data_IF_439129308711
#
_entry.id   IF_439129308711
#
_cell.length_a   1.000
_cell.length_b   1.000
_cell.length_c   1.000
_cell.angle_alpha   90.00
_cell.angle_beta   90.00
_cell.angle_gamma   90.00
#
_symmetry.space_group_name_H-M   'P 1'
#
loop_
_entity.id
_entity.type
_entity.pdbx_description
1 polymer ?
#
# COMPACT_ATOMS: atom_id res chain seq x y z
N UNK A 1 -78.91 -7.58 -20.34
CA UNK A 1 -79.48 -6.96 -18.96
C UNK A 1 -79.13 -6.59 -18.41
N UNK A 2 -79.83 -4.65 -18.48
CA UNK A 2 -80.66 -3.87 -18.14
C UNK A 2 -79.05 -3.00 -17.19
N UNK A 3 -79.36 -1.59 -18.10
CA UNK A 3 -79.36 -0.65 -17.38
C UNK A 3 -79.11 0.00 -16.54
N UNK A 4 -78.54 1.12 -16.10
CA UNK A 4 -79.64 2.54 -16.39
C UNK A 4 -78.32 3.88 -16.36
N UNK A 5 -78.56 4.69 -16.85
CA UNK A 5 -78.46 6.02 -17.28
C UNK A 5 -78.46 7.12 -15.49
N UNK A 6 -77.57 7.99 -15.01
CA UNK A 6 -78.57 9.11 -15.03
C UNK A 6 -77.62 10.16 -15.12
N UNK A 7 -77.62 11.39 -16.00
CA UNK A 7 -76.93 12.77 -15.81
C UNK A 7 -77.89 13.34 -14.92
N UNK A 8 -76.75 14.54 -14.28
CA UNK A 8 -77.37 15.48 -13.95
C UNK A 8 -76.42 16.87 -14.23
N UNK A 9 -76.91 18.00 -14.76
CA UNK A 9 -76.58 18.83 -14.92
C UNK A 9 -77.70 20.22 -13.92
N UNK A 10 -76.10 21.11 -13.65
CA UNK A 10 -77.04 22.12 -13.22
C UNK A 10 -75.60 23.08 -13.05
N UNK A 11 -75.33 23.70 -13.45
CA UNK A 11 -75.73 25.81 -13.58
C UNK A 11 -75.04 26.71 -12.66
N UNK A 12 -74.50 27.22 -12.38
CA UNK A 12 -74.74 28.58 -12.22
C UNK A 12 -73.72 29.15 -11.28
N UNK A 13 -73.07 30.52 -11.51
CA UNK A 13 -73.04 31.63 -10.79
C UNK A 13 -71.41 32.00 -10.72
N UNK A 14 -71.30 33.20 -11.58
CA UNK A 14 -70.01 34.07 -11.24
C UNK A 14 -69.86 34.53 -10.00
N UNK A 15 -68.44 34.41 -9.61
CA UNK A 15 -68.27 35.70 -8.54
C UNK A 15 -66.89 36.05 -8.65
N UNK A 16 -66.96 37.52 -9.32
CA UNK A 16 -65.62 37.88 -9.36
C UNK A 16 -64.79 38.08 -8.26
N UNK A 17 -64.19 38.30 -7.36
CA UNK A 17 -63.47 39.04 -6.78
C UNK A 17 -61.68 38.84 -7.16
N UNK A 18 -60.95 40.19 -7.60
CA UNK A 18 -60.10 40.25 -7.62
C UNK A 18 -59.45 40.82 -6.18
N UNK A 19 -58.57 39.84 -5.53
CA UNK A 19 -57.06 40.55 -4.72
C UNK A 19 -55.89 39.89 -4.97
N UNK A 20 -54.97 41.15 -5.59
CA UNK A 20 -53.70 40.85 -5.08
C UNK A 20 -52.59 39.92 -5.48
N UNK A 21 -51.83 40.31 -6.24
CA UNK A 21 -50.18 40.14 -5.92
C UNK A 21 -49.98 39.85 -5.08
N UNK A 22 -49.18 38.69 -4.53
CA UNK A 22 -47.74 38.77 -3.80
C UNK A 22 -46.59 37.68 -4.36
N UNK A 23 -45.88 38.57 -5.20
CA UNK A 23 -44.75 37.76 -5.86
C UNK A 23 -43.78 37.22 -4.62
N UNK A 24 -44.07 35.90 -4.19
CA UNK A 24 -43.28 34.96 -3.21
C UNK A 24 -42.26 34.37 -4.19
N UNK A 25 -41.15 34.94 -4.55
CA UNK A 25 -40.49 34.39 -5.02
C UNK A 25 -39.71 32.97 -4.50
N UNK A 26 -40.29 31.72 -4.71
CA UNK A 26 -39.51 30.14 -4.39
C UNK A 26 -38.12 30.25 -4.73
N UNK A 27 -37.53 31.10 -3.64
CA UNK A 27 -35.76 30.73 -4.03
C UNK A 27 -35.38 28.75 -3.73
N UNK A 28 -35.34 28.56 -5.28
CA UNK A 28 -35.13 27.44 -5.11
C UNK A 28 -33.72 27.22 -4.86
N UNK A 29 -33.53 26.68 -4.05
CA UNK A 29 -32.11 26.12 -3.33
C UNK A 29 -31.27 25.11 -3.95
N UNK A 30 -30.54 25.15 -4.51
CA UNK A 30 -30.37 24.57 -5.44
C UNK A 30 -29.09 23.90 -4.69
N UNK A 31 -29.30 22.70 -4.21
CA UNK A 31 -28.81 21.66 -3.14
C UNK A 31 -27.72 21.15 -4.14
N UNK A 32 -26.28 22.25 -3.85
CA UNK A 32 -25.08 21.53 -4.47
C UNK A 32 -25.14 19.75 -3.93
N UNK A 33 -25.66 19.21 -4.52
CA UNK A 33 -24.83 17.96 -4.51
C UNK A 33 -23.21 18.10 -4.41
N UNK A 34 -22.79 18.35 -3.54
CA UNK A 34 -21.07 18.18 -3.60
C UNK A 34 -20.51 16.57 -4.09
N UNK A 35 -21.21 15.99 -4.57
CA UNK A 35 -20.66 15.04 -5.03
C UNK A 35 -19.05 14.71 -4.19
N UNK A 36 -19.48 14.07 -3.02
CA UNK A 36 -18.28 13.50 -2.24
C UNK A 36 -17.25 12.52 -3.43
N UNK A 37 -16.48 13.18 -3.94
CA UNK A 37 -15.64 12.58 -4.72
C UNK A 37 -14.72 11.32 -3.91
N UNK A 38 -15.31 9.91 -4.10
CA UNK A 38 -14.98 8.86 -3.39
C UNK A 38 -13.05 9.05 -3.04
N UNK A 39 -12.67 8.94 -1.81
CA UNK A 39 -11.71 9.47 -1.33
C UNK A 39 -11.30 8.41 -2.30
N UNK A 40 -9.71 8.95 -3.25
CA UNK A 40 -8.92 7.94 -3.48
C UNK A 40 -8.31 6.90 -2.94
N UNK A 41 -8.23 5.60 -3.37
CA UNK A 41 -7.49 4.28 -2.62
C UNK A 41 -5.94 4.96 -2.17
N UNK A 42 -5.62 4.87 -0.84
CA UNK A 42 -4.20 5.16 -0.94
C UNK A 42 -3.12 4.23 -1.71
N UNK A 43 -3.74 2.68 -1.57
CA UNK A 43 -2.77 2.33 -2.83
C UNK A 43 -3.76 1.76 -4.18
N UNK A 44 -3.43 2.02 -5.15
CA UNK A 44 -3.81 1.73 -6.13
C UNK A 44 -2.90 1.09 -7.51
N UNK A 45 -3.47 0.25 -8.03
CA UNK A 45 -2.55 -0.46 -9.25
C UNK A 45 -2.13 0.52 -10.01
N UNK A 46 -1.27 -0.16 -10.51
CA UNK A 46 -0.33 1.19 -12.25
C UNK A 46 -1.42 1.22 -13.53
N UNK A 47 -1.34 1.90 -14.42
CA UNK A 47 -2.38 1.73 -15.24
C UNK A 47 -2.11 0.12 -15.97
N UNK A 48 -0.37 -0.45 -16.24
CA UNK A 48 -0.31 -1.76 -16.73
C UNK A 48 -0.88 -3.23 -15.77
N UNK A 49 -0.92 -2.39 -14.22
CA UNK A 49 -0.98 -3.68 -13.26
C UNK A 49 -0.34 -3.95 -13.09
N UNK A 50 1.27 -3.83 -13.12
CA UNK A 50 2.37 -4.30 -12.62
C UNK A 50 2.84 -4.28 -11.41
N UNK A 51 2.34 -2.85 -11.06
CA UNK A 51 2.91 -1.67 -9.86
C UNK A 51 1.70 -1.29 -8.51
N UNK A 52 1.73 -1.88 -7.93
CA UNK A 52 0.92 -1.12 -7.02
C UNK A 52 1.35 -0.15 -6.14
N UNK A 53 0.64 1.25 -6.48
CA UNK A 53 1.52 2.67 -6.05
C UNK A 53 0.73 3.50 -4.89
N UNK A 54 1.79 3.35 -4.13
CA UNK A 54 1.20 4.48 -2.79
C UNK A 54 1.57 6.10 -3.01
N UNK A 55 0.33 6.44 -3.34
CA UNK A 55 0.49 8.16 -3.56
C UNK A 55 0.61 8.88 -1.88
N UNK A 56 0.09 8.30 -0.91
CA UNK A 56 0.72 9.29 0.54
C UNK A 56 2.42 8.96 0.71
N UNK A 57 2.99 7.78 0.49
CA UNK A 57 3.95 7.55 0.36
C UNK A 57 4.94 8.18 -0.50
N UNK A 58 4.77 8.13 -2.10
CA UNK A 58 5.09 8.59 -3.25
C UNK A 58 5.62 7.07 -3.42
N UNK A 59 5.50 6.18 -3.40
CA UNK A 59 6.33 4.75 -3.44
C UNK A 59 4.94 3.97 -4.48
N UNK A 60 5.97 3.15 -5.41
CA UNK A 60 5.60 1.90 -6.27
C UNK A 60 6.50 0.82 -5.80
N UNK A 61 5.18 -0.02 -5.49
CA UNK A 61 5.38 -1.28 -4.98
C UNK A 61 5.77 -2.62 -6.20
N UNK A 62 6.63 -3.61 -6.44
CA UNK A 62 6.24 -4.78 -7.30
C UNK A 62 5.20 -5.64 -6.62
N UNK A 63 3.60 -5.41 -8.01
CA UNK A 63 2.42 -6.40 -7.67
C UNK A 63 2.90 -7.89 -7.09
N UNK A 64 3.65 -8.51 -7.75
CA UNK A 64 4.65 -9.62 -7.88
C UNK A 64 5.78 -9.66 -6.90
N UNK A 65 6.09 -10.60 -6.31
CA UNK A 65 7.41 -10.99 -5.16
C UNK A 65 8.20 -11.43 -6.59
N UNK A 66 9.79 -11.78 -5.70
CA UNK A 66 10.53 -12.34 -7.01
C UNK A 66 10.40 -13.29 -7.31
N UNK A 67 10.69 -13.75 -8.43
CA UNK A 67 10.56 -14.92 -9.13
C UNK A 67 9.10 -15.16 -9.77
N UNK A 68 8.21 -14.35 -9.55
CA UNK A 68 6.95 -14.37 -10.25
C UNK A 68 6.73 -13.38 -11.03
N UNK A 69 5.67 -13.30 -12.02
CA UNK A 69 5.69 -12.32 -12.61
C UNK A 69 4.06 -12.04 -12.99
N UNK A 70 3.48 -10.75 -13.61
CA UNK A 70 2.23 -10.35 -13.82
C UNK A 70 1.47 -10.97 -14.67
N UNK A 71 0.53 -11.52 -15.29
CA UNK A 71 0.29 -11.93 -16.16
C UNK A 71 -1.15 -10.91 -16.89
N UNK A 72 -1.17 -10.01 -16.02
CA UNK A 72 -2.71 -9.18 -16.55
C UNK A 72 -3.76 -9.27 -15.56
N UNK A 73 -4.00 -10.27 -14.45
CA UNK A 73 -5.14 -10.63 -13.63
C UNK A 73 -4.17 -11.21 -12.40
N UNK A 74 -3.39 -12.07 -12.51
CA UNK A 74 -2.50 -12.41 -11.28
C UNK A 74 -0.99 -12.39 -11.24
N UNK A 75 -0.08 -13.06 -10.34
CA UNK A 75 1.02 -13.45 -10.19
C UNK A 75 1.41 -14.51 -10.51
N UNK A 76 1.92 -15.30 -11.45
CA UNK A 76 2.31 -16.01 -11.58
C UNK A 76 4.03 -16.73 -11.92
N UNK A 77 4.03 -18.35 -11.65
CA UNK A 77 5.10 -18.95 -11.67
C UNK A 77 5.77 -18.82 -9.85
N UNK A 78 6.93 -19.15 -9.42
CA UNK A 78 7.53 -19.53 -7.77
C UNK A 78 8.33 -18.30 -7.67
N UNK A 79 7.89 -17.71 -6.18
CA UNK A 79 8.31 -16.85 -5.35
C UNK A 79 9.57 -17.33 -5.28
N UNK A 80 11.04 -16.49 -5.69
CA UNK A 80 12.06 -16.82 -5.48
C UNK A 80 12.52 -16.63 -3.96
N UNK A 81 13.09 -16.88 -3.27
CA UNK A 81 13.66 -16.94 -1.83
C UNK A 81 15.34 -16.56 -2.47
N UNK A 82 15.63 -15.47 -1.72
CA UNK A 82 17.27 -15.18 -1.20
C UNK A 82 17.60 -14.48 -0.14
N UNK A 83 19.09 -14.80 -0.12
CA UNK A 83 19.70 -13.96 0.84
C UNK A 83 19.92 -12.59 0.77
N UNK A 84 19.92 -12.05 2.33
CA UNK A 84 19.82 -10.39 2.06
C UNK A 84 20.92 -9.53 0.89
N UNK A 85 22.10 -10.50 0.96
CA UNK A 85 22.80 -10.22 -0.30
C UNK A 85 22.70 -9.93 -1.66
N UNK A 86 21.70 -11.36 -2.04
CA UNK A 86 21.22 -11.73 -3.36
C UNK A 86 20.41 -10.37 -3.51
N UNK A 87 19.87 -10.37 -2.77
CA UNK A 87 18.18 -9.38 -2.88
C UNK A 87 18.64 -7.48 -3.12
N UNK A 88 19.98 -6.98 -2.05
CA UNK A 88 20.55 -5.97 -2.14
C UNK A 88 21.08 -6.10 -4.31
N UNK A 89 21.67 -7.26 -4.19
CA UNK A 89 22.18 -7.51 -5.90
C UNK A 89 21.86 -7.31 -6.94
N UNK A 90 20.25 -7.66 -6.47
CA UNK A 90 19.01 -7.67 -7.58
C UNK A 90 18.31 -6.40 -7.57
N UNK A 91 18.38 -5.49 -6.33
CA UNK A 91 17.91 -4.14 -6.65
C UNK A 91 18.89 -3.56 -7.44
N UNK A 92 19.85 -3.54 -7.08
CA UNK A 92 21.16 -2.43 -7.84
C UNK A 92 21.33 -3.59 -9.08
N UNK A 93 21.19 -4.22 -9.42
CA UNK A 93 21.20 -4.81 -11.10
C UNK A 93 19.97 -4.08 -11.61
N UNK A 94 18.32 -3.66 -10.96
CA UNK A 94 17.24 -3.53 -11.85
C UNK A 94 17.48 -1.58 -10.97
N UNK A 95 18.27 -1.13 -10.81
CA UNK A 95 18.72 -0.25 -10.85
C UNK A 95 19.19 0.69 -11.72
N UNK A 96 20.30 -0.21 -12.20
CA UNK A 96 21.01 -0.09 -13.13
C UNK A 96 20.34 -0.37 -14.90
N UNK A 97 19.90 -1.33 -14.77
CA UNK A 97 19.04 -1.56 -16.04
C UNK A 97 17.84 -0.31 -16.52
N UNK A 98 16.91 0.09 -15.48
CA UNK A 98 15.90 0.67 -15.44
C UNK A 98 15.99 2.44 -15.31
N UNK A 99 17.28 2.96 -14.66
CA UNK A 99 17.49 4.16 -14.10
C UNK A 99 16.96 4.57 -13.15
N UNK A 100 16.17 4.02 -12.59
CA UNK A 100 15.21 3.88 -11.05
C UNK A 100 15.53 3.37 -10.22
N UNK A 101 15.65 4.06 -9.09
CA UNK A 101 15.88 3.70 -7.42
C UNK A 101 15.26 2.56 -6.75
N UNK A 102 15.18 1.31 -7.60
CA UNK A 102 14.81 0.19 -6.92
C UNK A 102 15.69 0.10 -5.62
N UNK A 103 14.57 -0.75 -4.40
CA UNK A 103 15.32 -1.00 -3.03
C UNK A 103 14.63 -2.40 -2.46
N UNK A 104 15.07 -2.46 -1.58
CA UNK A 104 14.42 -3.27 -0.92
C UNK A 104 13.57 -2.43 0.35
N UNK A 105 12.20 -2.84 0.69
CA UNK A 105 11.71 -1.93 1.46
C UNK A 105 12.38 -1.21 2.70
N UNK A 106 11.81 -0.44 3.12
CA UNK A 106 11.98 -0.48 5.49
C UNK A 106 10.88 -1.25 5.71
N UNK A 107 10.86 -1.50 6.73
CA UNK A 107 10.12 -2.68 8.21
C UNK A 107 8.76 -1.76 7.98
N UNK A 108 9.11 -0.31 8.26
CA UNK A 108 7.43 0.84 8.66
C UNK A 108 6.74 0.91 7.33
N UNK A 109 7.80 0.60 6.26
CA UNK A 109 6.61 0.59 4.65
C UNK A 109 5.55 -0.65 4.51
N UNK A 110 6.51 -1.81 4.74
CA UNK A 110 5.94 -3.13 4.80
C UNK A 110 4.75 -3.19 5.61
N UNK A 111 5.06 -2.54 7.24
CA UNK A 111 4.05 -2.89 8.13
C UNK A 111 2.77 -2.03 7.38
N UNK A 112 2.50 -0.93 6.28
CA UNK A 112 1.34 -0.28 5.88
C UNK A 112 0.35 -1.86 5.39
N UNK A 113 0.62 -2.75 4.85
CA UNK A 113 0.05 -3.66 4.08
C UNK A 113 -0.12 -5.44 4.36
N UNK A 114 0.77 -5.33 5.66
CA UNK A 114 1.66 -6.40 6.46
C UNK A 114 0.14 -7.00 7.19
N UNK A 115 -0.34 -8.21 7.47
CA UNK A 115 -1.70 -8.55 8.28
C UNK A 115 -3.07 -8.16 7.69
N UNK A 116 -2.72 -7.15 6.74
CA UNK A 116 -3.93 -6.60 6.02
C UNK A 116 -4.78 -7.50 5.02
N UNK A 117 -6.55 -7.77 5.70
CA UNK A 117 -7.23 -8.53 4.93
C UNK A 117 -7.35 -8.32 3.62
N UNK A 118 -7.40 -7.18 3.28
CA UNK A 118 -7.44 -6.72 1.63
C UNK A 118 -6.34 -6.74 0.62
N UNK A 119 -5.11 -7.21 1.55
CA UNK A 119 -3.78 -7.22 0.31
C UNK A 119 -3.90 -7.94 -0.54
N UNK A 120 -4.35 -9.04 -0.67
CA UNK A 120 -4.58 -9.99 -1.85
C UNK A 120 -5.37 -9.26 -2.77
N UNK A 121 -5.99 -8.35 -2.66
CA UNK A 121 -6.63 -7.86 -4.13
C UNK A 121 -5.56 -7.13 -4.43
N UNK A 122 -5.15 -6.27 -3.83
CA UNK A 122 -3.41 -5.67 -4.73
C UNK A 122 -2.49 -6.86 -5.13
N UNK A 123 -2.28 -7.45 -3.91
CA UNK A 123 -1.27 -8.37 -4.34
C UNK A 123 -1.70 -9.73 -4.74
N UNK A 124 -2.05 -10.33 -5.81
CA UNK A 124 -2.84 -11.51 -5.48
C UNK A 124 -1.03 -12.68 -6.16
N UNK A 125 -1.81 -13.84 -5.39
CA UNK A 125 -0.87 -14.95 -5.25
C UNK A 125 0.39 -14.62 -4.94
N UNK A 126 0.22 -13.83 -3.84
CA UNK A 126 1.38 -13.16 -3.05
C UNK A 126 1.31 -14.55 -1.69
N UNK A 127 2.39 -15.08 -1.77
CA UNK A 127 2.64 -16.12 -0.73
C UNK A 127 2.58 -15.36 1.16
N UNK A 128 2.87 -14.32 0.85
CA UNK A 128 2.82 -13.44 2.47
C UNK A 128 3.53 -14.38 3.47
N UNK A 129 4.73 -14.25 2.94
CA UNK A 129 5.49 -15.04 3.51
C UNK A 129 6.43 -14.26 4.48
N UNK A 130 7.54 -14.93 5.15
CA UNK A 130 8.48 -14.01 5.23
C UNK A 130 9.36 -13.16 4.73
N UNK A 131 9.46 -11.93 4.65
CA UNK A 131 9.95 -10.84 3.64
C UNK A 131 11.12 -10.07 3.88
N UNK A 132 12.48 -9.76 3.51
CA UNK A 132 13.62 -8.50 3.46
C UNK A 132 12.87 -7.45 4.02
N UNK A 133 13.35 -6.75 4.82
CA UNK A 133 13.33 -5.37 4.78
C UNK A 133 14.98 -4.65 4.89
N UNK A 134 15.09 -3.50 4.43
CA UNK A 134 16.22 -2.96 4.12
C UNK A 134 16.38 -2.03 5.72
N UNK A 135 16.12 -2.41 6.75
CA UNK A 135 15.90 -1.94 8.05
C UNK A 135 16.98 -2.78 9.02
N UNK A 136 18.23 -1.97 9.07
CA UNK A 136 19.39 -2.59 10.11
C UNK A 136 19.29 -3.05 11.45
N UNK A 137 19.31 -3.52 12.12
CA UNK A 137 19.37 -4.10 13.48
C UNK A 137 21.37 -3.59 13.44
N UNK A 138 21.32 -2.24 14.32
CA UNK A 138 22.40 -1.69 15.00
C UNK A 138 22.76 -2.86 16.39
N UNK A 139 23.77 -3.63 16.53
CA UNK A 139 24.11 -3.94 17.43
C UNK A 139 25.09 -3.31 18.24
N UNK A 140 25.20 -2.11 18.86
CA UNK A 140 26.52 -1.51 19.46
C UNK A 140 26.71 -2.51 20.71
N UNK A 141 27.65 -3.55 19.81
CA UNK A 141 28.84 -4.01 20.92
C UNK A 141 29.18 -2.47 21.76
N UNK A 142 29.27 -2.38 23.23
CA UNK A 142 30.23 -1.66 24.36
C UNK A 142 30.77 -2.48 24.37
N UNK A 143 31.97 -2.42 23.66
CA UNK A 143 33.12 -2.40 23.99
C UNK A 143 34.09 -1.42 25.21
N UNK A 144 33.97 -1.91 26.37
CA UNK A 144 34.55 -1.24 27.14
C UNK A 144 35.99 -0.92 26.77
N UNK A 145 35.85 0.41 26.12
CA UNK A 145 37.22 0.90 25.98
C UNK A 145 38.82 1.03 27.38
N UNK A 146 38.11 0.59 28.31
CA UNK A 146 38.72 0.91 29.45
C UNK A 146 39.22 -0.14 29.79
N UNK A 147 39.15 -1.32 29.40
CA UNK A 147 39.42 -2.40 29.37
C UNK A 147 41.03 -3.02 28.70
N UNK A 148 41.68 -2.50 29.34
CA UNK A 148 43.44 -2.67 29.18
C UNK A 148 43.56 -4.08 28.07
N UNK A 149 43.03 -5.38 28.05
CA UNK A 149 42.99 -6.53 27.53
C UNK A 149 42.19 -6.09 26.06
N UNK A 150 41.29 -5.36 26.02
CA UNK A 150 40.82 -4.91 24.40
C UNK A 150 41.99 -4.12 23.98
N UNK A 151 42.64 -3.06 24.54
CA UNK A 151 43.53 -2.23 24.21
C UNK A 151 45.44 -2.94 23.70
N UNK A 152 45.60 -4.05 24.52
CA UNK A 152 46.42 -4.89 24.08
C UNK A 152 46.25 -5.71 22.92
N UNK A 153 44.92 -6.51 23.18
CA UNK A 153 44.74 -7.27 21.93
C UNK A 153 44.64 -6.87 20.40
N UNK A 154 44.29 -5.24 20.30
CA UNK A 154 44.24 -4.61 19.25
C UNK A 154 42.94 -4.61 18.58
N UNK A 155 42.00 -5.29 19.88
CA UNK A 155 40.10 -5.44 19.98
C UNK A 155 39.46 -3.47 19.73
N UNK A 156 40.23 -2.60 20.28
CA UNK A 156 39.45 -1.47 20.40
C UNK A 156 39.83 -0.69 18.80
N UNK A 157 40.86 -1.05 17.78
CA UNK A 157 40.61 -0.33 17.11
C UNK A 157 39.87 -1.15 15.46
N UNK A 158 38.99 -2.07 15.69
CA UNK A 158 38.28 -2.72 15.13
C UNK A 158 37.28 -2.66 14.76
N UNK A 159 36.37 -1.56 14.55
CA UNK A 159 35.40 -0.97 13.73
C UNK A 159 34.61 -1.97 13.06
N UNK A 160 35.92 -2.97 12.46
CA UNK A 160 35.17 -4.02 10.97
C UNK A 160 34.38 -5.25 11.51
N UNK A 161 33.92 -4.99 12.92
CA UNK A 161 33.25 -6.04 13.66
C UNK A 161 32.10 -5.72 13.65
N UNK A 162 31.53 -4.70 13.14
CA UNK A 162 29.98 -4.00 13.02
C UNK A 162 29.69 -5.45 12.13
N UNK A 163 29.61 -6.71 12.42
CA UNK A 163 29.01 -7.81 11.53
C UNK A 163 27.61 -7.38 11.35
N UNK A 164 27.31 -6.85 11.38
CA UNK A 164 25.25 -6.63 10.75
C UNK A 164 25.28 -7.85 10.06
N UNK A 165 25.23 -9.05 10.74
CA UNK A 165 25.52 -10.55 10.35
C UNK A 165 23.69 -10.96 10.08
N UNK A 166 22.85 -9.83 10.61
CA UNK A 166 21.37 -10.08 11.05
C UNK A 166 21.11 -8.51 10.18
N UNK A 167 19.32 -8.96 9.90
CA UNK A 167 18.79 -8.44 9.36
C UNK A 167 17.17 -8.50 9.81
N UNK A 168 16.33 -7.28 9.36
CA UNK A 168 14.67 -7.45 10.35
C UNK A 168 13.98 -7.86 8.79
N UNK A 169 13.16 -8.87 9.55
CA UNK A 169 11.85 -9.37 8.28
C UNK A 169 10.66 -9.12 8.97
N UNK A 170 9.67 -9.29 8.15
CA UNK A 170 8.10 -8.96 8.38
C UNK A 170 7.66 -10.07 7.75
N UNK A 171 6.67 -11.12 8.76
CA UNK A 171 5.51 -12.10 7.95
C UNK A 171 4.49 -10.95 7.68
N UNK A 172 4.38 -11.35 5.96
CA UNK A 172 2.93 -10.09 5.17
C UNK A 172 1.77 -10.73 5.66
N UNK A 173 1.75 -11.78 5.92
CA UNK A 173 0.63 -12.96 6.34
C UNK A 173 0.03 -12.00 7.75
N UNK A 174 0.85 -12.25 8.55
CA UNK A 174 0.37 -12.15 10.01
C UNK A 174 1.09 -10.75 10.35
N UNK A 175 1.52 -10.19 10.05
CA UNK A 175 2.66 -8.63 10.38
C UNK A 175 3.12 -8.71 11.63
N UNK A 176 3.58 -10.22 11.96
CA UNK A 176 4.81 -10.06 12.98
C UNK A 176 6.09 -10.02 12.11
N UNK A 177 7.28 -9.74 13.11
CA UNK A 177 8.39 -9.01 12.94
C UNK A 177 9.22 -9.58 13.83
N UNK A 178 11.06 -9.66 13.21
CA UNK A 178 12.27 -10.46 13.78
C UNK A 178 13.05 -9.43 13.02
N UNK A 179 14.03 -9.04 14.03
CA UNK A 179 15.21 -8.30 13.58
C UNK A 179 16.43 -9.13 13.86
N UNK A 180 16.34 -10.65 14.05
CA UNK A 180 17.76 -10.83 14.31
C UNK A 180 17.65 -12.46 13.51
N UNK A 181 17.31 -12.13 12.12
CA UNK A 181 17.28 -13.24 10.69
C UNK A 181 18.66 -12.87 10.93
N UNK A 182 19.46 -13.77 10.45
CA UNK A 182 20.89 -14.41 9.78
C UNK A 182 20.67 -13.72 7.88
N UNK A 183 21.56 -13.03 7.47
CA UNK A 183 21.51 -12.45 6.68
C UNK A 183 21.51 -13.87 5.22
N UNK A 184 22.03 -14.87 5.90
CA UNK A 184 22.19 -16.08 4.81
C UNK A 184 21.09 -16.57 4.80
N UNK A 185 19.73 -16.67 5.52
CA UNK A 185 18.69 -16.73 5.39
C UNK A 185 17.81 -16.06 4.07
N UNK A 186 17.20 -17.59 3.57
CA UNK A 186 16.39 -17.30 2.29
C UNK A 186 14.74 -17.04 2.47
N UNK A 187 14.86 -15.65 2.10
CA UNK A 187 13.36 -15.18 2.26
C UNK A 187 13.10 -14.37 0.99
N UNK A 188 11.50 -14.43 1.13
CA UNK A 188 10.47 -13.61 -0.21
C UNK A 188 11.64 -12.43 -0.15
N UNK A 189 11.33 -11.86 -1.08
CA UNK A 189 11.74 -10.43 -2.05
C UNK A 189 10.21 -9.53 -2.77
N UNK A 190 10.41 -8.72 -2.13
CA UNK A 190 9.39 -7.41 -3.06
C UNK A 190 10.37 -6.26 -3.04
N UNK A 191 10.34 -5.70 -3.91
CA UNK A 191 10.87 -4.41 -4.45
C UNK A 191 9.87 -3.26 -4.43
N UNK A 192 10.71 -2.39 -3.88
CA UNK A 192 10.22 -0.74 -4.29
C UNK A 192 11.13 0.59 -4.88
N UNK A 193 9.96 1.27 -5.44
CA UNK A 193 10.88 2.47 -5.51
C UNK A 193 9.88 3.78 -5.63
N UNK A 194 10.62 4.77 -6.17
CA UNK A 194 9.42 6.08 -6.25
C UNK A 194 8.42 6.06 -7.15
N UNK A 195 7.31 6.13 -6.43
CA UNK A 195 6.31 6.15 -7.81
C UNK A 195 6.75 7.32 -8.59
N UNK A 196 6.16 6.95 -9.80
CA UNK A 196 6.31 7.48 -11.47
C UNK A 196 5.71 9.24 -11.45
#
# INVERSE_FOLDING_TARGET
MHQGHMIYRMSGVLLLAACSLAAGGVARAQAVEKSAAAAEPILAPSEDGSLVVDRTSRLAWTRCVEGMSWDGHTCTGQAKRMTYGEALALASARYKAEGVGWRIPRLTELRRFAGWEQAPKLFPADPRDWTWTSTLRIESVESNTYNYDNVTRGVGGRQDHLGVQQGWAIHLGTGETRGDVSRKTLLVVRLVRPAP
#
